data_IF_373817113319
#
_entry.id   IF_373817113319
#
_cell.length_a   1.000
_cell.length_b   1.000
_cell.length_c   1.000
_cell.angle_alpha   90.00
_cell.angle_beta   90.00
_cell.angle_gamma   90.00
#
_symmetry.space_group_name_H-M   'P 1'
#
loop_
_entity.id
_entity.type
_entity.pdbx_description
1 polymer ?
#
# COMPACT_ATOMS: atom_id res chain seq x y z
N UNK A 1 -4.89 14.44 30.33
CA UNK A 1 -5.55 14.03 28.75
C UNK A 1 -5.92 12.94 28.52
N UNK A 2 -6.83 12.27 28.69
CA UNK A 2 -6.94 10.69 28.42
C UNK A 2 -7.56 10.79 26.65
N UNK A 3 -6.90 10.50 25.96
CA UNK A 3 -7.15 9.95 24.17
C UNK A 3 -7.78 8.64 23.90
N UNK A 4 -8.63 8.16 23.76
CA UNK A 4 -8.94 6.56 22.79
C UNK A 4 -9.11 6.43 22.09
N UNK A 5 -7.89 5.68 21.55
CA UNK A 5 -8.02 5.41 20.21
C UNK A 5 -8.38 3.83 19.72
N UNK A 6 -9.02 4.03 18.80
CA UNK A 6 -9.65 2.54 17.92
C UNK A 6 -9.10 1.94 17.33
N UNK A 7 -8.30 1.13 17.03
CA UNK A 7 -7.47 0.41 16.31
C UNK A 7 -7.86 -1.11 15.92
N UNK A 8 -8.11 -1.69 14.83
CA UNK A 8 -8.35 -2.76 13.89
C UNK A 8 -7.14 -3.60 15.19
N UNK A 9 -8.06 -5.40 15.33
CA UNK A 9 -7.20 -6.14 16.02
C UNK A 9 -6.28 -6.87 15.39
N UNK A 10 -5.83 -6.67 13.95
CA UNK A 10 -4.81 -7.30 13.21
C UNK A 10 -3.49 -6.13 14.29
N UNK A 11 -4.44 -4.69 13.71
CA UNK A 11 -3.53 -3.53 14.28
C UNK A 11 -2.08 -3.68 15.40
N UNK A 12 -3.35 -4.42 16.28
CA UNK A 12 -3.36 -3.85 17.89
C UNK A 12 -2.85 -5.48 18.17
N UNK A 13 -2.90 -6.35 17.60
CA UNK A 13 -1.56 -7.43 17.93
C UNK A 13 -0.43 -7.32 17.24
N UNK A 14 0.28 -6.28 16.70
CA UNK A 14 1.28 -6.27 15.89
C UNK A 14 1.68 -5.26 16.86
N UNK A 15 1.43 -4.29 17.21
CA UNK A 15 1.90 -3.60 17.76
C UNK A 15 1.76 -4.50 19.37
N UNK A 16 1.01 -5.21 20.08
CA UNK A 16 1.10 -6.10 21.03
C UNK A 16 2.70 -7.10 21.12
N UNK A 17 2.56 -7.40 19.85
CA UNK A 17 4.19 -8.01 19.46
C UNK A 17 5.42 -7.24 19.94
N UNK A 18 5.14 -6.10 19.04
CA UNK A 18 6.32 -5.06 19.06
C UNK A 18 6.62 -4.80 20.59
N UNK A 19 5.52 -3.98 21.49
CA UNK A 19 5.64 -4.17 22.79
C UNK A 19 5.97 -5.37 23.67
N UNK A 20 5.98 -6.37 23.33
CA UNK A 20 6.91 -6.93 24.31
C UNK A 20 8.11 -7.25 23.67
N UNK A 21 8.45 -7.55 22.40
CA UNK A 21 9.95 -7.78 21.81
C UNK A 21 10.84 -6.69 22.89
N UNK A 22 9.86 -5.09 23.00
CA UNK A 22 10.56 -3.64 23.20
C UNK A 22 11.00 -3.53 24.60
N UNK A 23 10.13 -4.52 25.37
CA UNK A 23 9.72 -4.97 26.99
C UNK A 23 8.87 -3.35 27.18
N UNK A 24 8.30 -2.89 26.44
CA UNK A 24 6.97 -1.57 26.30
C UNK A 24 5.72 -1.91 26.65
N UNK A 25 4.93 -1.03 26.95
CA UNK A 25 3.38 -0.82 26.93
C UNK A 25 2.99 -1.16 25.91
N UNK A 26 1.73 -1.45 24.88
CA UNK A 26 1.24 -1.21 23.84
C UNK A 26 1.45 0.38 23.67
N UNK A 27 0.35 1.45 24.85
CA UNK A 27 0.23 2.63 24.49
C UNK A 27 1.76 3.05 24.74
N UNK A 28 2.61 2.85 24.75
CA UNK A 28 3.71 3.38 24.55
C UNK A 28 4.59 3.18 22.85
N UNK A 29 4.12 2.15 22.35
CA UNK A 29 4.68 1.84 21.19
C UNK A 29 3.86 2.76 20.35
N UNK A 30 2.49 3.08 20.73
CA UNK A 30 1.67 3.92 19.85
C UNK A 30 1.69 4.68 19.99
N UNK A 31 2.50 5.57 21.26
CA UNK A 31 2.30 7.11 21.24
C UNK A 31 4.21 7.37 20.82
N UNK A 32 5.17 6.58 20.59
CA UNK A 32 6.73 6.40 19.91
C UNK A 32 6.32 6.72 18.29
N UNK A 33 5.35 5.96 18.24
CA UNK A 33 5.23 5.44 16.06
C UNK A 33 4.55 7.01 15.98
N UNK A 34 3.87 7.44 16.76
CA UNK A 34 2.72 8.96 16.58
C UNK A 34 3.69 9.96 16.42
N UNK A 35 4.67 9.94 17.46
CA UNK A 35 5.84 11.12 17.36
C UNK A 35 6.35 10.78 16.35
N UNK A 36 7.30 9.49 16.19
CA UNK A 36 7.92 9.52 14.98
C UNK A 36 7.59 9.54 13.92
N UNK A 37 6.13 9.72 13.65
CA UNK A 37 5.37 10.09 12.06
C UNK A 37 5.18 11.80 12.55
N UNK A 38 5.12 12.41 13.68
CA UNK A 38 4.97 13.96 13.56
C UNK A 38 6.25 14.41 13.53
N UNK A 39 7.28 14.20 13.87
CA UNK A 39 9.17 14.29 13.60
C UNK A 39 9.49 14.20 12.28
N UNK A 40 8.40 13.26 11.38
CA UNK A 40 9.05 13.34 9.77
C UNK A 40 9.70 12.09 9.82
N UNK A 41 10.17 10.87 10.87
CA UNK A 41 11.00 10.21 10.94
C UNK A 41 10.58 8.72 10.52
N UNK A 42 9.08 9.00 10.54
CA UNK A 42 8.41 7.63 9.38
C UNK A 42 7.39 8.68 8.64
N UNK A 43 7.97 8.44 7.56
CA UNK A 43 6.96 8.53 6.77
C UNK A 43 6.38 7.43 5.90
N UNK A 44 4.97 7.85 6.34
CA UNK A 44 3.68 7.00 5.70
C UNK A 44 3.54 7.39 4.09
N UNK A 45 4.48 6.90 3.29
CA UNK A 45 4.27 6.99 1.89
C UNK A 45 3.01 6.14 1.33
N UNK A 46 2.07 7.16 0.91
CA UNK A 46 1.27 6.05 0.20
C UNK A 46 2.12 5.66 -1.18
N UNK A 47 2.40 4.28 -1.40
CA UNK A 47 2.89 3.83 -2.90
C UNK A 47 1.69 4.50 -3.49
N UNK A 48 1.92 5.62 -3.93
CA UNK A 48 1.85 6.53 -5.16
C UNK A 48 2.79 5.29 -6.60
N UNK A 49 2.25 4.66 -7.11
CA UNK A 49 2.64 3.73 -8.08
C UNK A 49 2.99 4.47 -9.26
N UNK A 50 4.09 4.93 -8.91
CA UNK A 50 4.53 5.76 -9.99
C UNK A 50 3.89 5.75 -11.37
N UNK A 51 3.27 6.71 -12.00
CA UNK A 51 3.00 6.23 -13.25
C UNK A 51 3.03 5.30 -14.08
N UNK A 52 2.54 4.11 -14.45
CA UNK A 52 2.91 2.72 -15.09
C UNK A 52 3.82 3.26 -15.85
N UNK A 53 4.68 3.00 -15.89
CA UNK A 53 6.19 2.90 -17.34
C UNK A 53 5.25 2.38 -18.57
N UNK A 54 4.52 3.06 -19.39
CA UNK A 54 4.39 2.38 -20.55
C UNK A 54 4.64 2.33 -21.71
N UNK A 55 5.99 1.78 -22.09
CA UNK A 55 6.63 1.04 -22.95
C UNK A 55 5.72 0.49 -24.36
N UNK A 56 5.68 1.52 -25.49
CA UNK A 56 4.90 1.03 -26.31
C UNK A 56 5.65 0.14 -27.09
N UNK A 57 5.43 -1.25 -27.51
CA UNK A 57 5.75 -2.35 -28.18
C UNK A 57 5.32 -2.31 -29.22
N UNK A 58 6.41 -2.06 -30.70
CA UNK A 58 5.73 -2.27 -32.27
C UNK A 58 5.59 -3.13 -32.49
N UNK A 59 4.59 -3.62 -32.88
CA UNK A 59 4.21 -4.79 -33.75
C UNK A 59 4.44 -5.28 -35.28
N UNK A 60 4.41 -6.14 -35.83
CA UNK A 60 4.11 -5.92 -37.18
C UNK A 60 2.77 -6.29 -37.49
N UNK A 61 2.54 -5.66 -38.52
CA UNK A 61 1.09 -5.50 -39.69
C UNK A 61 -0.18 -6.70 -39.40
N UNK A 62 0.65 -7.66 -39.09
CA UNK A 62 0.06 -8.86 -39.26
C UNK A 62 -0.35 -9.24 -37.74
N UNK A 63 0.63 -9.58 -36.66
CA UNK A 63 0.27 -9.20 -35.48
C UNK A 63 -0.73 -8.11 -35.08
N UNK A 64 -0.82 -7.22 -35.41
CA UNK A 64 -1.78 -5.98 -35.25
C UNK A 64 -3.28 -6.61 -35.27
N UNK A 65 -3.34 -6.84 -36.63
CA UNK A 65 -4.65 -7.42 -37.27
C UNK A 65 -5.12 -8.67 -36.51
N UNK A 66 -4.47 -9.48 -35.81
CA UNK A 66 -4.64 -10.33 -35.31
C UNK A 66 -5.20 -10.18 -33.65
N UNK A 67 -4.87 -9.01 -32.83
CA UNK A 67 -5.25 -8.44 -31.98
C UNK A 67 -5.57 -7.75 -32.06
N UNK A 68 -6.52 -6.69 -32.89
CA UNK A 68 -7.64 -5.81 -33.43
C UNK A 68 -9.17 -7.36 -32.97
N UNK A 69 -8.56 -8.16 -34.51
CA UNK A 69 -9.91 -9.16 -34.12
C UNK A 69 -10.08 -9.64 -32.97
N UNK A 70 -9.29 -10.11 -31.80
CA UNK A 70 -9.89 -10.49 -30.62
C UNK A 70 -10.60 -9.47 -29.69
N UNK A 71 -9.86 -7.81 -29.92
CA UNK A 71 -10.56 -6.95 -29.51
C UNK A 71 -12.05 -6.62 -29.93
N UNK A 72 -12.28 -6.66 -30.51
CA UNK A 72 -13.33 -6.87 -31.67
C UNK A 72 -14.35 -7.72 -31.36
N UNK A 73 -14.13 -8.97 -31.12
CA UNK A 73 -14.75 -10.05 -30.52
C UNK A 73 -15.27 -9.96 -29.13
N UNK A 74 -14.59 -8.94 -27.86
CA UNK A 74 -15.12 -8.91 -26.83
C UNK A 74 -15.65 -7.81 -26.54
N UNK A 75 -15.35 -6.90 -27.31
CA UNK A 75 -16.32 -5.41 -27.16
C UNK A 75 -17.74 -5.71 -28.32
N UNK A 76 -17.84 -6.76 -28.68
CA UNK A 76 -19.35 -7.24 -29.14
C UNK A 76 -20.35 -8.13 -27.69
N UNK A 77 -20.12 -7.72 -26.53
CA UNK A 77 -20.70 -8.28 -25.78
C UNK A 77 -21.61 -7.21 -25.11
#
# INVERSE_FOLDING_TARGET
MNTTISIDKKIRDKAARKAQDDQLSVSAVIRILLNDYADGKIQIGTRMVGEPMIEVIEVDKSTQNLMDDVVNAWNKK
#
